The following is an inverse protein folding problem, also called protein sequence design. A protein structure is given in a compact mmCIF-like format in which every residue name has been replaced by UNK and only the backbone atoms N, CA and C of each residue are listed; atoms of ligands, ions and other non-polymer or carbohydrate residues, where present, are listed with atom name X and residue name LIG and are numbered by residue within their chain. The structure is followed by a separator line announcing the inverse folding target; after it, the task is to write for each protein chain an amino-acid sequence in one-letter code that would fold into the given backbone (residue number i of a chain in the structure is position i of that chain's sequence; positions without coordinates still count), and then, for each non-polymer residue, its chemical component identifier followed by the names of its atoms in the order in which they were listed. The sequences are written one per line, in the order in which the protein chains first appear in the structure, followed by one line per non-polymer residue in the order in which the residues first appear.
data_IF_748337429282
#
_entry.id   IF_748337429282
#
_cell.length_a   1.000
_cell.length_b   1.000
_cell.length_c   1.000
_cell.angle_alpha   90.00
_cell.angle_beta   90.00
_cell.angle_gamma   90.00
#
_symmetry.space_group_name_H-M   'P 1'
#
loop_
_entity.id
_entity.type
_entity.pdbx_description
1 polymer ?
#
# COMPACT_ATOMS: atom_id res chain seq x y z
N UNK A 1 -5.53 5.05 -3.97
CA UNK A 1 -4.83 5.20 -4.95
C UNK A 1 -3.90 6.55 -5.26
N UNK A 2 -2.36 6.39 -4.79
CA UNK A 2 -1.70 7.62 -5.21
C UNK A 2 -0.48 7.59 -6.13
N UNK A 3 -0.35 8.24 -6.87
CA UNK A 3 0.92 8.68 -7.90
C UNK A 3 1.80 9.05 -7.33
N UNK A 4 2.81 8.52 -7.63
CA UNK A 4 4.31 9.46 -7.31
C UNK A 4 5.30 9.60 -8.27
N UNK A 5 5.77 10.54 -8.82
CA UNK A 5 6.64 10.41 -10.17
C UNK A 5 7.89 11.86 -9.64
N UNK A 6 7.91 11.82 -8.23
CA UNK A 6 8.70 13.15 -7.72
C UNK A 6 8.31 14.09 -7.77
N UNK A 7 8.25 14.75 -6.64
CA UNK A 7 7.79 15.89 -6.23
C UNK A 7 6.78 15.85 -5.14
N UNK A 8 5.29 16.23 -5.55
CA UNK A 8 4.05 16.16 -4.45
C UNK A 8 2.84 15.27 -5.16
N UNK A 9 2.66 14.03 -4.49
CA UNK A 9 2.04 13.10 -4.30
C UNK A 9 0.22 13.45 -5.02
N UNK A 10 -0.33 13.32 -6.13
CA UNK A 10 -1.42 13.20 -6.83
C UNK A 10 -2.31 12.16 -6.06
N UNK A 11 -3.36 12.17 -5.97
CA UNK A 11 -4.59 11.38 -5.52
C UNK A 11 -5.06 11.07 -7.09
N UNK A 12 -5.15 9.53 -6.72
CA UNK A 12 -5.75 9.37 -8.33
C UNK A 12 -7.05 8.65 -8.51
N UNK A 13 -7.45 7.79 -7.02
CA UNK A 13 -8.74 7.63 -7.22
C UNK A 13 -8.97 6.61 -5.43
N UNK A 14 -10.19 6.71 -4.25
CA UNK A 14 -10.41 5.49 -3.96
C UNK A 14 -10.73 4.56 -4.75
N UNK A 15 -10.34 2.95 -4.22
CA UNK A 15 -11.17 1.91 -4.43
C UNK A 15 -11.87 1.28 -2.94
N UNK A 16 -13.07 0.97 -3.09
CA UNK A 16 -13.39 0.09 -2.06
C UNK A 16 -14.06 -1.51 -2.21
N UNK A 17 -13.24 -1.88 -1.35
CA UNK A 17 -13.09 -3.24 -1.06
C UNK A 17 -14.57 -4.14 -0.11
N UNK A 18 -15.21 -4.76 -0.73
CA UNK A 18 -16.68 -5.15 -0.02
C UNK A 18 -15.57 -6.68 0.58
N UNK A 19 -15.80 -6.42 1.98
CA UNK A 19 -15.16 -8.05 2.93
C UNK A 19 -16.46 -7.80 3.63
N UNK A 20 -16.85 -9.07 3.60
CA UNK A 20 -17.52 -9.95 4.55
C UNK A 20 -17.48 -10.66 5.26
N UNK A 21 -17.64 -10.60 6.50
CA UNK A 21 -17.37 -11.61 7.81
C UNK A 21 -17.33 -13.17 7.63
N UNK A 22 -18.63 -13.75 6.77
CA UNK A 22 -18.44 -14.82 6.74
C UNK A 22 -17.62 -16.02 5.84
N UNK A 23 -16.83 -14.59 4.80
CA UNK A 23 -16.37 -15.01 4.09
C UNK A 23 -14.93 -15.79 3.87
N UNK A 24 -14.82 -16.41 3.58
CA UNK A 24 -13.20 -16.82 3.42
C UNK A 24 -12.64 -17.01 2.58
N UNK A 25 -10.99 -16.68 2.93
CA UNK A 25 -10.23 -15.86 1.93
C UNK A 25 -10.28 -13.99 0.99
N UNK A 26 -11.02 -13.77 1.91
CA UNK A 26 -11.58 -11.69 1.40
C UNK A 26 -10.12 -11.60 1.47
N UNK A 27 -8.81 -11.42 1.94
CA UNK A 27 -7.54 -11.40 1.31
C UNK A 27 -7.72 -11.13 0.61
N UNK A 28 -7.59 -11.61 -0.68
CA UNK A 28 -7.14 -12.14 -1.79
C UNK A 28 -7.90 -10.53 -3.28
N UNK A 29 -9.28 -10.59 -2.32
CA UNK A 29 -9.99 -9.26 -3.01
C UNK A 29 -9.42 -8.38 -2.81
N UNK A 30 -8.68 -8.21 -1.54
CA UNK A 30 -7.79 -6.97 -1.20
C UNK A 30 -6.43 -6.73 -1.64
N UNK A 31 -6.04 -7.69 -1.99
CA UNK A 31 -4.69 -8.03 -2.78
C UNK A 31 -5.18 -7.70 -4.18
N UNK A 32 -5.70 -8.40 -4.90
CA UNK A 32 -6.48 -7.85 -6.34
C UNK A 32 -6.64 -6.15 -6.50
N UNK A 33 -7.16 -5.85 -5.74
CA UNK A 33 -7.55 -4.28 -5.74
C UNK A 33 -6.35 -3.56 -5.63
N UNK A 34 -5.53 -4.17 -5.01
CA UNK A 34 -3.78 -3.22 -4.90
C UNK A 34 -2.76 -4.22 -6.20
N UNK A 35 -2.88 -4.73 -6.85
CA UNK A 35 -2.14 -5.45 -7.88
C UNK A 35 -1.21 -4.80 -8.86
N UNK A 36 -1.93 -3.43 -8.78
CA UNK A 36 -1.18 -2.50 -10.03
C UNK A 36 -0.55 -1.41 -9.42
N UNK A 37 -0.05 -1.43 -8.00
CA UNK A 37 0.21 -0.60 -6.72
C UNK A 37 1.95 -1.22 -6.63
N UNK A 38 2.68 -0.17 -7.26
CA UNK A 38 4.57 -0.50 -6.29
C UNK A 38 4.26 -0.71 -4.71
N UNK A 39 3.82 -0.21 -4.57
CA UNK A 39 3.81 0.21 -2.62
C UNK A 39 2.24 0.00 -2.02
N UNK A 40 2.37 -1.12 -0.93
CA UNK A 40 1.15 -0.19 -0.29
C UNK A 40 1.52 -0.22 1.04
N UNK A 41 0.99 0.76 1.85
CA UNK A 41 0.94 1.51 3.08
C UNK A 41 -0.11 0.94 4.21
N UNK A 42 0.16 0.31 5.20
CA UNK A 42 -0.88 -0.12 6.26
C UNK A 42 -0.26 -0.40 7.68
N UNK A 43 -0.86 -0.13 8.12
CA UNK A 43 -0.90 -0.62 9.68
C UNK A 43 -0.58 -2.27 9.79
N UNK A 44 -1.16 -2.86 9.88
CA UNK A 44 -0.65 -4.17 9.73
C UNK A 44 -1.08 -4.79 8.31
N UNK A 45 -0.66 -6.17 8.38
CA UNK A 45 -1.24 -7.25 7.24
C UNK A 45 -0.97 -8.73 7.90
N UNK A 46 -2.09 -9.37 7.73
CA UNK A 46 -2.08 -10.63 8.26
C UNK A 46 -0.82 -11.88 7.80
N UNK A 47 -0.60 -12.23 8.15
CA UNK A 47 0.61 -13.42 7.34
C UNK A 47 0.24 -13.87 5.98
N UNK A 48 -1.06 -14.40 5.61
CA UNK A 48 -1.19 -14.93 4.21
C UNK A 48 -1.39 -13.46 3.39
N UNK A 49 -1.76 -12.60 3.67
CA UNK A 49 -1.83 -11.45 2.91
C UNK A 49 -0.33 -10.68 2.78
N UNK A 50 0.61 -10.53 3.28
CA UNK A 50 1.57 -10.59 3.73
C UNK A 50 2.37 -11.17 3.20
N UNK A 51 2.18 -12.48 2.37
CA UNK A 51 2.89 -13.42 1.53
C UNK A 51 3.08 -13.31 -0.14
N UNK A 52 1.21 -12.66 0.27
CA UNK A 52 0.20 -12.61 -1.21
C UNK A 52 1.02 -10.83 -1.67
N UNK A 53 1.18 -9.93 -0.95
CA UNK A 53 1.91 -8.74 -1.24
C UNK A 53 3.42 -8.79 -1.85
N UNK A 54 4.15 -9.67 -0.80
CA UNK A 54 5.05 -10.06 -1.40
C UNK A 54 5.26 -10.60 -2.90
N UNK A 55 4.04 -11.97 -3.01
CA UNK A 55 4.63 -12.40 -4.04
C UNK A 55 3.99 -11.61 -5.51
N UNK A 56 2.98 -10.55 -5.37
CA UNK A 56 2.85 -9.86 -6.28
C UNK A 56 3.84 -8.81 -6.27
N UNK A 57 5.34 -9.02 -5.35
CA UNK A 57 6.31 -7.57 -6.04
C UNK A 57 5.82 -6.53 -5.15
N UNK A 58 4.96 -6.49 -4.62
CA UNK A 58 4.49 -5.11 -3.96
C UNK A 58 5.35 -4.93 -2.79
N UNK A 59 5.41 -3.77 -2.38
CA UNK A 59 6.77 -2.89 -1.57
C UNK A 59 5.71 -3.22 -0.06
N UNK A 60 5.69 -4.26 0.95
CA UNK A 60 5.24 -3.44 2.35
C UNK A 60 5.17 -2.77 3.35
N UNK A 61 4.71 -1.51 3.47
CA UNK A 61 5.12 -0.69 4.85
C UNK A 61 4.48 -0.25 5.96
N UNK A 62 4.80 -1.25 6.59
CA UNK A 62 4.25 -1.15 8.32
C UNK A 62 4.55 0.72 9.01
N UNK A 63 3.59 1.20 8.54
CA UNK A 63 3.43 3.09 9.15
C UNK A 63 1.82 3.01 9.60
N UNK A 64 1.32 3.83 10.43
CA UNK A 64 0.49 4.53 10.86
C UNK A 64 0.27 6.29 11.28
N UNK A 65 -1.18 6.49 11.19
CA UNK A 65 -0.88 7.95 10.78
C UNK A 65 -2.23 8.24 9.53
N UNK A 66 -2.32 9.94 9.85
CA UNK A 66 -2.89 10.37 8.37
C UNK A 66 -1.93 9.72 7.20
N UNK A 67 -3.02 10.32 6.18
CA UNK A 67 -2.45 9.59 4.80
C UNK A 67 -1.74 10.61 4.23
N UNK A 68 -1.69 11.66 4.64
CA UNK A 68 -0.38 12.79 4.08
C UNK A 68 0.43 12.62 4.87
N UNK A 69 0.78 12.48 6.13
CA UNK A 69 1.79 11.94 7.03
C UNK A 69 2.56 10.63 6.70
N UNK A 70 2.29 9.86 6.20
CA UNK A 70 2.45 7.93 6.02
C UNK A 70 2.89 8.61 4.49
N UNK A 71 2.41 9.38 3.61
CA UNK A 71 3.11 9.64 2.56
C UNK A 71 4.08 10.45 2.17
N UNK A 72 4.18 11.40 2.89
CA UNK A 72 5.30 12.42 3.09
C UNK A 72 6.81 11.45 4.02
N UNK A 73 6.26 10.48 5.44
CA UNK A 73 7.46 9.66 5.55
C UNK A 73 8.18 9.22 4.25
N UNK A 74 7.56 8.02 4.04
CA UNK A 74 7.38 7.22 2.60
C UNK A 74 8.18 8.24 1.85
N UNK A 75 8.02 9.43 1.12
CA UNK A 75 8.48 10.26 0.01
C UNK A 75 10.03 10.44 0.63
N UNK A 76 9.87 10.78 1.74
CA UNK A 76 11.44 11.43 2.04
C UNK A 76 12.18 10.33 2.48
N UNK A 77 11.65 9.03 2.65
CA UNK A 77 12.82 7.73 2.73
C UNK A 77 13.32 7.64 1.72
N UNK A 78 11.98 7.44 0.68
CA UNK A 78 12.63 6.91 -1.00
C UNK A 78 13.80 7.82 -1.37
N UNK A 79 13.43 9.38 -1.67
CA UNK A 79 13.65 10.06 -1.93
C UNK A 79 15.61 9.98 -0.99
N UNK A 80 15.53 9.87 -0.19
CA UNK A 80 16.88 9.79 0.64
C UNK A 80 17.55 8.68 0.08
N UNK A 81 17.13 7.54 0.07
CA UNK A 81 17.57 6.25 -0.10
C UNK A 81 18.44 6.40 -2.18
N UNK A 82 17.92 7.12 -3.06
CA UNK A 82 17.76 7.46 -4.18
C UNK A 82 19.08 8.78 -3.92
N UNK A 83 19.49 9.06 -2.69
CA UNK A 83 20.44 10.32 -3.78
C UNK A 83 21.83 9.80 -2.40
N UNK A 84 22.10 8.78 -2.25
CA UNK A 84 23.07 8.13 -1.55
C UNK A 84 23.24 6.88 -2.74
#
# INVERSE_FOLDING_TARGET
MYEYSGGKPRFLERRTVEISEPGKHQWMKALDAIRDCDVVIAVQAGLRGKVGIEDASIKFVADEGPVEEVLERWIRHTEFMKSV
#
